data_IF_150158132946
#
_entry.id   IF_150158132946
#
_cell.length_a   1.000
_cell.length_b   1.000
_cell.length_c   1.000
_cell.angle_alpha   90.00
_cell.angle_beta   90.00
_cell.angle_gamma   90.00
#
_symmetry.space_group_name_H-M   'P 1'
#
loop_
_entity.id
_entity.type
_entity.pdbx_description
1 polymer ?
#
# COMPACT_ATOMS: atom_id res chain seq x y z
N UNK A 1 19.45 9.33 14.05
CA UNK A 1 19.27 9.70 12.65
C UNK A 1 18.14 8.86 12.53
N UNK A 2 16.88 9.61 11.91
CA UNK A 2 15.92 9.33 11.47
C UNK A 2 16.04 9.40 9.81
N UNK A 3 16.58 8.50 9.33
CA UNK A 3 16.58 7.91 8.14
C UNK A 3 15.23 6.91 8.06
N UNK A 4 14.05 7.38 8.02
CA UNK A 4 13.14 6.85 7.69
C UNK A 4 12.69 6.55 6.28
N UNK A 5 12.08 4.64 6.54
CA UNK A 5 12.73 3.77 4.88
C UNK A 5 11.67 4.30 4.36
N UNK A 6 11.90 4.79 3.22
CA UNK A 6 10.63 5.31 2.36
C UNK A 6 10.85 4.05 1.13
N UNK A 7 9.63 3.41 1.54
CA UNK A 7 9.24 2.33 0.37
C UNK A 7 8.21 2.74 -0.99
N UNK A 8 7.52 4.58 -0.65
CA UNK A 8 7.18 4.74 -2.09
C UNK A 8 8.54 5.51 -2.93
N UNK A 9 10.03 5.82 -2.61
CA UNK A 9 11.04 6.08 -3.50
C UNK A 9 11.48 5.17 -4.75
N UNK A 10 11.31 5.72 -5.82
CA UNK A 10 11.47 4.80 -6.55
C UNK A 10 12.85 4.19 -6.53
N UNK A 11 13.79 4.91 -6.10
CA UNK A 11 15.80 4.96 -6.18
C UNK A 11 15.80 3.65 -5.28
N UNK A 12 15.20 3.32 -4.53
CA UNK A 12 15.26 1.96 -3.22
C UNK A 12 14.88 0.68 -4.17
N UNK A 13 14.63 0.72 -5.48
CA UNK A 13 14.62 -0.76 -6.47
C UNK A 13 15.44 -0.62 -7.90
N UNK A 14 15.51 0.64 -8.10
CA UNK A 14 16.36 0.69 -9.34
C UNK A 14 17.98 0.19 -9.92
N UNK A 15 18.67 -0.43 -8.81
CA UNK A 15 19.15 -1.99 -8.65
C UNK A 15 19.21 -3.05 -8.47
N UNK A 16 17.88 -3.57 -7.35
CA UNK A 16 17.86 -4.96 -6.98
C UNK A 16 16.54 -4.52 -6.20
N UNK A 17 15.60 -5.75 -6.10
CA UNK A 17 14.63 -5.55 -5.21
C UNK A 17 15.09 -5.05 -3.73
N UNK A 18 14.83 -4.69 -2.92
CA UNK A 18 15.37 -4.11 -1.09
C UNK A 18 15.15 -5.38 -0.17
N UNK A 19 15.19 -6.50 -0.80
CA UNK A 19 15.48 -7.92 -0.26
C UNK A 19 15.74 -7.92 1.98
N UNK A 20 16.74 -7.22 1.87
CA UNK A 20 17.28 -6.81 2.89
C UNK A 20 16.83 -5.97 3.94
N UNK A 21 16.11 -4.62 3.47
CA UNK A 21 15.61 -3.91 3.83
C UNK A 21 13.95 -4.66 4.31
N UNK A 22 13.18 -5.31 3.66
CA UNK A 22 11.89 -5.66 3.53
C UNK A 22 12.20 -7.06 4.60
N UNK A 23 13.42 -7.52 4.96
CA UNK A 23 13.97 -8.40 6.06
C UNK A 23 13.31 -7.95 7.13
N UNK A 24 14.81 -6.85 7.47
CA UNK A 24 14.35 -5.87 8.84
C UNK A 24 13.35 -5.37 9.35
N UNK A 25 12.33 -4.81 8.03
CA UNK A 25 10.78 -4.74 8.75
C UNK A 25 10.27 -5.69 8.98
N UNK A 26 10.40 -6.68 8.48
CA UNK A 26 9.39 -8.17 8.94
C UNK A 26 9.94 -8.27 10.39
N UNK A 27 10.98 -8.22 10.81
CA UNK A 27 11.43 -8.64 11.71
C UNK A 27 11.36 -7.71 13.10
N UNK A 28 11.49 -6.07 12.77
CA UNK A 28 11.76 -5.49 13.86
C UNK A 28 10.42 -4.35 13.83
N UNK A 29 9.48 -3.91 12.62
CA UNK A 29 8.63 -3.61 12.53
C UNK A 29 7.89 -3.74 11.95
N UNK A 30 6.81 -4.84 11.43
CA UNK A 30 6.13 -4.86 10.27
C UNK A 30 5.24 -4.30 9.70
N UNK A 31 4.40 -3.39 10.43
CA UNK A 31 3.84 -2.30 9.95
C UNK A 31 4.66 -0.86 10.52
N UNK A 32 4.26 0.13 9.63
CA UNK A 32 5.86 1.15 9.08
C UNK A 32 4.77 2.52 8.69
N UNK A 33 4.42 3.56 9.55
CA UNK A 33 4.35 4.07 8.62
C UNK A 33 5.21 5.19 7.78
N UNK A 34 5.08 5.75 6.27
CA UNK A 34 5.72 6.56 5.69
C UNK A 34 5.29 7.28 5.06
N UNK A 35 5.99 8.62 5.09
CA UNK A 35 5.74 9.96 4.75
C UNK A 35 6.46 10.24 3.28
N UNK A 36 6.38 9.49 2.10
CA UNK A 36 7.36 9.73 0.91
C UNK A 36 7.35 11.05 0.27
N UNK A 37 8.66 11.67 0.56
CA UNK A 37 8.44 13.13 -0.44
C UNK A 37 7.82 13.17 -1.55
N UNK A 38 7.98 12.21 -2.24
CA UNK A 38 7.63 12.50 -3.79
C UNK A 38 6.10 12.10 -4.39
N UNK A 39 5.55 11.17 -3.61
CA UNK A 39 4.12 10.48 -4.15
C UNK A 39 2.98 11.62 -3.40
N UNK A 40 3.10 12.57 -2.57
CA UNK A 40 2.54 13.72 -1.64
C UNK A 40 1.23 13.14 -1.34
N UNK A 41 1.12 11.78 -0.78
CA UNK A 41 0.56 11.04 0.44
C UNK A 41 1.35 10.30 1.03
N UNK A 42 1.04 9.63 2.18
CA UNK A 42 1.46 9.10 3.39
C UNK A 42 0.71 8.17 3.31
N UNK A 43 1.42 6.71 3.54
CA UNK A 43 0.43 5.33 3.45
C UNK A 43 1.57 4.35 4.46
N UNK A 44 1.03 3.28 5.17
CA UNK A 44 1.27 2.20 6.06
C UNK A 44 1.43 1.49 5.13
N UNK A 45 3.25 0.78 5.24
CA UNK A 45 3.70 -0.41 4.61
C UNK A 45 3.69 -1.31 5.52
N UNK A 46 3.02 -2.13 4.90
CA UNK A 46 2.61 -3.64 5.91
C UNK A 46 3.43 -4.78 5.27
N UNK A 47 4.75 -5.73 5.73
CA UNK A 47 5.24 -5.87 5.71
C UNK A 47 5.61 -7.76 6.19
N UNK A 48 5.06 -7.52 7.51
CA UNK A 48 4.85 -8.84 8.29
C UNK A 48 3.34 -9.67 7.48
N UNK A 49 3.43 -11.25 7.24
CA UNK A 49 2.86 -12.20 6.66
C UNK A 49 1.16 -12.35 7.52
N UNK A 50 1.51 -12.36 8.97
CA UNK A 50 0.12 -12.57 9.50
C UNK A 50 -0.87 -10.88 9.42
N UNK A 51 -0.18 -9.54 9.54
CA UNK A 51 -0.35 -8.09 9.25
C UNK A 51 -0.74 -7.94 7.82
N UNK A 52 0.11 -8.69 6.68
CA UNK A 52 -0.73 -8.69 5.82
C UNK A 52 -2.02 -9.35 5.39
N UNK A 53 -1.99 -10.89 5.77
CA UNK A 53 -2.92 -11.61 5.53
C UNK A 53 -4.71 -10.61 6.43
N UNK A 54 -4.07 -10.31 7.59
CA UNK A 54 -5.35 -9.29 8.04
C UNK A 54 -6.13 -8.29 7.31
N UNK A 55 -5.02 -7.62 7.21
CA UNK A 55 -5.66 -6.71 5.85
C UNK A 55 -6.10 -7.01 4.85
N UNK A 56 -5.80 -8.18 3.95
CA UNK A 56 -6.45 -8.60 2.53
C UNK A 56 -7.60 -9.22 2.81
N UNK A 57 -7.66 -10.06 4.29
CA UNK A 57 -9.07 -10.71 4.26
C UNK A 57 -9.90 -9.51 4.68
N UNK A 58 -9.48 -8.46 4.96
CA UNK A 58 -11.06 -7.41 5.86
C UNK A 58 -11.04 -6.44 4.41
N UNK A 59 -11.90 -6.75 3.66
CA UNK A 59 -12.34 -6.04 2.69
C UNK A 59 -13.06 -4.57 2.87
N UNK A 60 -13.95 -5.13 4.38
CA UNK A 60 -15.06 -3.90 4.53
C UNK A 60 -14.18 -2.66 5.40
N UNK A 61 -13.25 -2.96 6.19
CA UNK A 61 -12.64 -2.24 6.47
C UNK A 61 -10.98 -1.80 5.57
N UNK A 62 -10.33 -1.98 4.89
CA UNK A 62 -9.76 -2.09 3.74
C UNK A 62 -9.96 -1.99 2.24
N UNK A 63 -11.22 -1.55 2.13
CA UNK A 63 -11.16 -1.68 0.35
C UNK A 63 -10.29 -1.31 -0.68
N UNK A 64 -10.19 -1.08 -1.67
CA UNK A 64 -9.73 -0.96 -3.02
C UNK A 64 -10.31 0.15 -3.86
N UNK A 65 -11.56 0.06 -3.82
CA UNK A 65 -12.14 1.14 -4.30
C UNK A 65 -11.70 2.65 -5.21
N UNK A 66 -10.74 3.40 -3.97
CA UNK A 66 -9.99 4.12 -4.36
C UNK A 66 -9.02 4.07 -5.27
N UNK A 67 -8.54 2.77 -5.15
CA UNK A 67 -7.05 2.68 -5.88
C UNK A 67 -6.39 1.13 -5.51
N UNK A 68 -5.67 0.58 -6.24
CA UNK A 68 -4.93 -0.43 -6.25
C UNK A 68 -3.60 -0.24 -5.91
N UNK A 69 -2.81 0.93 -6.06
CA UNK A 69 -1.51 1.20 -6.24
C UNK A 69 -1.19 3.06 -5.15
N UNK A 70 0.16 2.88 -4.89
CA UNK A 70 0.39 4.03 -4.50
C UNK A 70 0.46 5.66 -5.09
N UNK A 71 -0.25 6.67 -4.50
CA UNK A 71 -0.85 7.60 -5.47
C UNK A 71 -2.22 7.98 -5.39
N UNK A 72 -2.73 6.82 -5.09
CA UNK A 72 -4.29 7.16 -4.85
C UNK A 72 -4.73 6.92 -4.09
N UNK A 73 -6.05 7.53 -3.40
CA UNK A 73 -6.43 7.92 -2.12
C UNK A 73 -8.10 8.27 -2.37
N UNK A 74 -8.73 8.34 -1.26
CA UNK A 74 -10.42 8.76 -1.46
C UNK A 74 -10.43 9.97 -1.92
N UNK A 75 -9.49 10.57 -1.61
CA UNK A 75 -9.35 12.51 -2.41
C UNK A 75 -9.07 12.89 -3.35
N UNK A 76 -8.10 11.28 -4.24
CA UNK A 76 -7.18 11.03 -5.52
C UNK A 76 -7.74 10.00 -5.65
N UNK A 77 -8.58 9.55 -6.44
CA UNK A 77 -9.09 8.28 -7.03
C UNK A 77 -8.98 7.81 -7.90
N UNK A 78 -8.34 6.48 -8.20
CA UNK A 78 -7.93 6.19 -9.72
C UNK A 78 -8.95 6.26 -10.57
N UNK A 79 -8.85 6.97 -11.92
CA UNK A 79 -9.98 7.13 -12.74
C UNK A 79 -10.76 5.51 -12.99
N UNK A 80 -10.42 5.00 -12.91
CA UNK A 80 -10.76 3.35 -13.01
C UNK A 80 -11.93 2.36 -12.13
N UNK A 81 -11.60 3.76 -10.70
CA UNK A 81 -13.04 3.15 -9.91
C UNK A 81 -14.40 2.61 -10.09
N UNK A 82 -14.59 1.66 -9.55
CA UNK A 82 -15.88 1.09 -9.78
C UNK A 82 -16.26 0.86 -11.03
N UNK A 83 -15.00 0.95 -12.25
CA UNK A 83 -15.50 0.34 -13.65
C UNK A 83 -14.02 -0.80 -13.52
N UNK A 84 -13.51 -0.95 -13.29
CA UNK A 84 -12.41 -2.46 -13.15
C UNK A 84 -12.26 -3.12 -11.89
N UNK A 85 -12.23 -4.23 -12.16
CA UNK A 85 -12.22 -5.04 -11.21
C UNK A 85 -11.55 -4.80 -9.55
N UNK A 86 -9.70 -4.63 -9.97
CA UNK A 86 -9.25 -4.48 -9.38
C UNK A 86 -9.19 -3.15 -8.24
N UNK A 87 -10.07 -2.28 -8.65
CA UNK A 87 -10.53 -0.86 -7.82
C UNK A 87 -12.08 -1.31 -7.59
N UNK A 88 -12.54 -2.50 -6.93
CA UNK A 88 -14.51 -2.56 -6.92
C UNK A 88 -14.25 -3.10 -5.51
N UNK A 89 -14.94 -2.71 -4.83
CA UNK A 89 -15.43 -3.12 -3.27
C UNK A 89 -16.91 -2.89 -3.68
N UNK A 90 -17.72 -3.67 -2.46
CA UNK A 90 -19.13 -3.94 -2.14
C UNK A 90 -19.91 -4.85 -2.71
N UNK A 91 -21.25 -4.94 -2.78
CA UNK A 91 -22.02 -5.81 -3.35
C UNK A 91 -22.08 -5.14 -5.01
N UNK A 92 -21.76 -6.35 -5.93
CA UNK A 92 -21.77 -5.88 -6.84
C UNK A 92 -23.00 -6.09 -7.39
N UNK A 93 -23.88 -4.98 -7.68
CA UNK A 93 -24.95 -4.44 -8.52
C UNK A 93 -25.23 -5.06 -9.53
N UNK A 94 -25.01 -6.58 -10.00
CA UNK A 94 -25.22 -7.41 -11.18
C UNK A 94 -26.58 -6.88 -11.60
N UNK A 95 -26.75 -5.18 -12.69
CA UNK A 95 -27.59 -5.28 -13.23
C UNK A 95 -27.61 -5.57 -14.45
#
# INVERSE_FOLDING_TARGET
MDSTVDLGDPAAYVKAPPFELWYRMRADAPVQHSTPARLGIEFWSVTGYHEMRSVLNDGETFGSRYGAFLGFAPQARDPAWQRMLVVTDGPRQWV
#
